data_IF_913356586893
#
_entry.id   IF_913356586893
#
_cell.length_a   1.000
_cell.length_b   1.000
_cell.length_c   1.000
_cell.angle_alpha   90.00
_cell.angle_beta   90.00
_cell.angle_gamma   90.00
#
_symmetry.space_group_name_H-M   'P 1'
#
loop_
_entity.id
_entity.type
_entity.pdbx_description
1 polymer ?
#
# COMPACT_ATOMS: atom_id res chain seq x y z
N UNK A 1 7.63 19.99 -13.73
CA UNK A 1 6.83 20.14 -15.32
C UNK A 1 5.64 19.13 -14.50
N UNK A 2 4.36 20.15 -14.32
CA UNK A 2 3.21 20.15 -14.48
C UNK A 2 2.53 19.43 -13.04
N UNK A 3 2.39 19.57 -12.05
CA UNK A 3 1.59 19.55 -10.91
C UNK A 3 -0.21 19.08 -11.16
N UNK A 4 -0.81 18.47 -11.88
CA UNK A 4 -2.04 17.89 -12.01
C UNK A 4 -1.88 16.58 -12.45
N UNK A 5 -1.24 15.25 -11.72
CA UNK A 5 -1.11 14.09 -11.84
C UNK A 5 -2.34 13.69 -11.10
N UNK A 6 -3.25 13.14 -11.43
CA UNK A 6 -4.83 12.97 -11.53
C UNK A 6 -4.43 11.11 -10.10
N UNK A 7 -5.12 11.09 -9.50
CA UNK A 7 -5.16 9.89 -8.70
C UNK A 7 -5.39 8.47 -9.80
N UNK A 8 -4.69 7.44 -9.93
CA UNK A 8 -4.67 6.52 -10.45
C UNK A 8 -5.02 5.17 -9.72
N UNK A 9 -6.30 4.61 -9.84
CA UNK A 9 -6.39 4.12 -9.14
C UNK A 9 -5.95 2.66 -9.26
N UNK A 10 -5.29 1.96 -10.49
CA UNK A 10 -4.61 1.00 -10.40
C UNK A 10 -2.98 1.44 -10.24
N UNK A 11 -2.78 2.26 -10.55
CA UNK A 11 -0.98 2.73 -10.18
C UNK A 11 -1.37 2.13 -8.59
N UNK A 12 -2.29 3.03 -8.14
CA UNK A 12 -1.76 2.96 -6.19
C UNK A 12 -2.28 1.64 -5.75
N UNK A 13 -3.25 0.82 -6.20
CA UNK A 13 -3.37 -0.81 -6.25
C UNK A 13 -1.97 -1.37 -6.23
N UNK A 14 -1.46 -1.31 -7.49
CA UNK A 14 0.29 -2.05 -7.63
C UNK A 14 0.83 -1.28 -6.95
N UNK A 15 1.66 0.32 -6.91
CA UNK A 15 2.21 0.49 -5.29
C UNK A 15 1.88 -0.40 -4.13
N UNK A 16 0.68 -0.28 -3.68
CA UNK A 16 0.39 -0.98 -2.23
C UNK A 16 0.51 -2.11 -2.35
N UNK A 17 0.20 -3.73 -3.67
CA UNK A 17 1.14 -4.59 -3.81
C UNK A 17 2.33 -4.47 -2.98
N UNK A 18 3.62 -4.22 -4.12
CA UNK A 18 4.70 -3.63 -3.94
C UNK A 18 5.21 -3.25 -2.60
N UNK A 19 4.82 -2.26 -2.33
CA UNK A 19 5.18 -2.14 -1.02
C UNK A 19 5.15 -3.09 0.19
N UNK A 20 3.57 -3.94 0.30
CA UNK A 20 3.88 -4.51 1.23
C UNK A 20 4.45 -6.23 1.06
N UNK A 21 5.62 -5.73 0.10
CA UNK A 21 5.88 -6.91 -0.65
C UNK A 21 5.55 -8.42 -1.22
N UNK A 22 4.86 -7.98 -1.84
CA UNK A 22 3.88 -8.96 -3.20
C UNK A 22 5.26 -8.87 -3.95
N UNK A 23 5.09 -10.22 -4.22
CA UNK A 23 6.70 -10.94 -4.83
C UNK A 23 5.95 -11.59 -6.08
N UNK A 24 5.98 -12.19 -7.18
CA UNK A 24 5.64 -13.37 -7.82
C UNK A 24 6.65 -14.13 -7.41
N UNK A 25 6.79 -15.28 -6.62
CA UNK A 25 7.44 -16.47 -6.96
C UNK A 25 6.78 -17.69 -6.83
N UNK A 26 7.63 -18.98 -7.38
CA UNK A 26 6.69 -20.08 -8.06
C UNK A 26 5.68 -20.66 -6.72
N UNK A 27 4.51 -21.21 -7.10
CA UNK A 27 4.16 -21.88 -5.97
C UNK A 27 5.29 -23.25 -5.37
N UNK A 28 4.99 -22.75 -3.81
CA UNK A 28 5.74 -23.73 -3.18
C UNK A 28 7.23 -23.15 -2.35
N UNK A 29 7.86 -21.90 -2.95
CA UNK A 29 8.69 -21.07 -2.49
C UNK A 29 7.97 -20.42 -1.17
N UNK A 30 8.88 -20.88 0.06
CA UNK A 30 8.50 -20.29 1.24
C UNK A 30 8.40 -18.60 1.11
N UNK A 31 7.18 -17.66 2.10
CA UNK A 31 7.56 -16.82 2.04
C UNK A 31 6.99 -15.71 1.11
N UNK A 32 6.36 -16.33 0.08
CA UNK A 32 5.61 -15.74 -1.15
C UNK A 32 4.51 -14.64 -0.65
N UNK A 33 4.71 -13.55 -1.02
CA UNK A 33 3.42 -12.83 -0.42
C UNK A 33 2.77 -12.17 -1.79
N UNK A 34 1.08 -12.63 -1.27
CA UNK A 34 0.37 -12.31 -2.61
C UNK A 34 -0.36 -11.33 -1.59
N UNK A 35 -0.74 -10.04 -2.03
CA UNK A 35 -2.07 -8.85 -1.78
C UNK A 35 -3.29 -8.26 -2.64
N UNK A 36 -3.73 -8.93 -2.01
CA UNK A 36 -5.46 -8.34 -2.62
C UNK A 36 -6.11 -7.10 -1.60
N UNK A 37 -6.26 -5.66 -2.58
CA UNK A 37 -6.64 -4.73 -2.35
C UNK A 37 -8.29 -4.86 -2.88
N UNK A 38 -9.46 -4.66 -1.71
CA UNK A 38 -10.36 -4.70 -2.25
C UNK A 38 -11.22 -3.48 -2.11
N UNK A 39 -10.36 -2.36 -1.56
CA UNK A 39 -11.24 -0.71 -1.62
C UNK A 39 -10.05 0.20 -1.42
N UNK A 40 -10.77 1.32 -2.25
CA UNK A 40 -9.67 2.22 -2.69
C UNK A 40 -10.59 3.56 -2.22
N UNK A 41 -10.28 4.42 -1.42
CA UNK A 41 -10.75 5.97 -1.31
C UNK A 41 -10.19 6.95 -1.09
N UNK A 42 -9.85 8.03 -2.14
CA UNK A 42 -8.84 8.75 -2.40
C UNK A 42 -9.69 10.68 -1.85
N UNK A 43 -9.37 10.37 -1.10
CA UNK A 43 -9.22 11.96 -0.07
C UNK A 43 -8.99 13.23 -1.02
N UNK A 44 -9.57 14.41 -0.05
CA UNK A 44 -9.01 15.54 -1.09
C UNK A 44 -7.38 16.07 -0.97
N UNK A 45 -6.74 16.47 -1.96
CA UNK A 45 -5.44 16.23 -1.72
C UNK A 45 -4.88 17.85 -0.79
N UNK A 46 -3.77 17.64 -0.26
CA UNK A 46 -3.12 18.68 0.46
C UNK A 46 -2.09 18.57 0.27
N UNK A 47 -1.16 19.84 0.52
CA UNK A 47 0.46 19.74 0.93
C UNK A 47 1.11 18.87 1.67
N UNK A 48 1.63 18.84 1.29
CA UNK A 48 3.01 18.01 2.07
C UNK A 48 3.00 19.04 2.96
N UNK A 49 3.41 18.16 4.69
CA UNK A 49 3.81 18.63 5.77
C UNK A 49 4.61 17.48 6.48
N UNK A 50 5.95 18.58 6.88
CA UNK A 50 6.88 17.56 7.84
C UNK A 50 6.78 16.91 8.86
N UNK A 51 5.32 17.07 9.45
CA UNK A 51 4.88 17.05 11.04
C UNK A 51 4.06 15.13 10.23
N UNK A 52 3.68 15.14 9.54
CA UNK A 52 2.45 13.79 9.23
C UNK A 52 3.13 13.19 7.57
N UNK A 53 3.81 13.57 7.08
CA UNK A 53 4.64 12.95 5.58
C UNK A 53 5.83 12.70 6.24
N UNK A 54 6.21 11.40 5.34
CA UNK A 54 7.65 10.55 5.53
C UNK A 54 7.93 10.15 4.07
N UNK A 55 9.03 10.46 3.89
CA UNK A 55 9.71 10.36 2.15
C UNK A 55 10.75 11.61 1.86
N UNK A 56 10.80 11.27 0.57
CA UNK A 56 11.25 12.33 -0.87
C UNK A 56 11.00 14.02 -0.69
N UNK A 57 9.36 13.84 -0.56
CA UNK A 57 8.41 15.03 -0.70
C UNK A 57 9.02 15.98 -0.18
N UNK A 58 8.87 17.47 -0.82
CA UNK A 58 9.14 19.28 0.04
C UNK A 58 8.43 19.74 -0.19
N UNK A 59 8.03 20.72 0.19
CA UNK A 59 7.14 22.12 0.74
C UNK A 59 6.54 22.20 -0.86
N UNK A 60 4.95 22.18 -0.88
CA UNK A 60 4.62 22.24 -2.16
C UNK A 60 4.08 21.28 -2.98
N UNK A 61 4.48 19.92 -2.57
CA UNK A 61 4.27 18.62 -2.65
C UNK A 61 3.06 18.18 -2.78
N UNK A 62 2.31 17.80 -3.77
CA UNK A 62 0.75 17.72 -3.38
C UNK A 62 0.66 16.21 -2.90
N UNK A 63 0.43 16.01 -1.96
CA UNK A 63 -0.16 14.81 -0.90
C UNK A 63 -2.16 13.77 -1.28
N UNK A 64 -1.72 12.90 -1.93
CA UNK A 64 -3.05 12.19 -1.97
C UNK A 64 -2.95 10.97 -1.04
N UNK A 65 -3.68 11.62 0.15
CA UNK A 65 -4.26 10.44 1.31
C UNK A 65 -5.23 9.54 0.42
N UNK A 66 -4.83 7.98 0.47
CA UNK A 66 -5.80 7.12 0.53
C UNK A 66 -6.34 6.31 1.36
N UNK A 67 -7.32 5.73 1.88
CA UNK A 67 -7.79 4.94 2.50
C UNK A 67 -7.51 3.63 1.72
N UNK A 68 -6.98 2.52 2.25
CA UNK A 68 -6.93 1.33 1.34
C UNK A 68 -7.44 0.65 2.13
N UNK A 69 -8.61 -0.82 1.99
CA UNK A 69 -8.33 -1.60 2.43
C UNK A 69 -7.80 -3.11 2.03
N UNK A 70 -7.51 -4.11 2.21
CA UNK A 70 -6.43 -4.87 2.24
C UNK A 70 -6.44 -6.61 2.83
N UNK A 71 -6.07 -7.42 2.06
CA UNK A 71 -5.42 -8.75 2.65
C UNK A 71 -4.12 -8.87 2.33
N UNK A 72 -3.41 -9.29 3.30
CA UNK A 72 -1.68 -9.83 2.48
C UNK A 72 -2.35 -11.27 3.06
N UNK A 73 -1.35 -12.50 2.01
CA UNK A 73 -1.09 -13.47 2.51
C UNK A 73 0.22 -14.30 2.32
N UNK A 74 0.93 -14.38 3.48
CA UNK A 74 1.94 -15.42 3.37
C UNK A 74 2.10 -16.41 3.25
N UNK A 75 2.43 -17.48 2.19
CA UNK A 75 2.45 -18.27 1.76
C UNK A 75 4.16 -19.34 2.23
N UNK A 76 3.42 -20.05 3.74
CA UNK A 76 4.94 -21.22 4.08
C UNK A 76 4.32 -22.70 3.07
N UNK A 77 5.64 -23.45 3.13
CA UNK A 77 5.82 -24.67 2.81
C UNK A 77 4.62 -25.85 3.10
N UNK A 78 3.96 -25.48 4.34
CA UNK A 78 3.28 -26.59 5.20
C UNK A 78 1.76 -25.29 5.48
N UNK A 79 1.84 -24.06 5.79
CA UNK A 79 0.84 -23.36 5.61
C UNK A 79 0.88 -22.00 4.96
N UNK A 80 -0.74 -21.24 4.61
CA UNK A 80 -0.88 -19.89 4.47
C UNK A 80 -0.91 -18.95 5.60
N UNK A 81 -0.63 -17.77 5.99
CA UNK A 81 -0.90 -16.86 7.28
C UNK A 81 -1.52 -15.97 6.26
N UNK A 82 -2.64 -15.72 6.94
CA UNK A 82 -3.57 -14.55 6.29
C UNK A 82 -3.98 -13.22 7.21
N UNK A 83 -3.55 -12.08 7.20
CA UNK A 83 -3.72 -10.92 7.43
C UNK A 83 -5.29 -10.65 6.68
N UNK A 84 -6.29 -10.70 7.64
CA UNK A 84 -7.47 -10.26 6.61
C UNK A 84 -7.81 -8.86 7.25
N UNK A 85 -8.53 -7.92 6.35
CA UNK A 85 -9.27 -6.54 6.43
C UNK A 85 -8.27 -5.26 7.35
N UNK A 86 -7.00 -5.76 6.78
CA UNK A 86 -6.54 -4.06 7.00
C UNK A 86 -7.28 -3.11 6.35
N UNK A 87 -6.91 -2.11 7.05
CA UNK A 87 -7.58 -0.77 6.85
C UNK A 87 -6.27 0.20 7.25
N UNK A 88 -5.63 0.71 5.95
CA UNK A 88 -4.75 2.25 6.24
C UNK A 88 -4.97 3.08 5.19
N UNK A 89 -4.99 4.17 5.95
CA UNK A 89 -4.67 5.72 5.42
C UNK A 89 -3.24 5.76 5.12
N UNK A 90 -3.20 5.62 3.39
CA UNK A 90 -1.66 5.85 2.67
C UNK A 90 -1.71 7.15 2.24
N UNK A 91 -0.27 8.11 2.24
CA UNK A 91 -0.04 9.18 1.98
C UNK A 91 0.76 8.91 0.71
N UNK A 92 0.16 9.09 -0.75
CA UNK A 92 0.63 9.04 -2.23
C UNK A 92 1.30 10.35 -2.55
N UNK A 93 2.20 10.68 -3.08
CA UNK A 93 2.80 11.93 -3.68
C UNK A 93 4.14 11.41 -4.92
N UNK A 94 3.67 12.65 -5.53
CA UNK A 94 4.71 12.19 -6.48
C UNK A 94 6.12 12.64 -6.44
N UNK A 95 7.17 12.31 -6.59
CA UNK A 95 8.25 12.83 -5.82
C UNK A 95 9.73 13.73 -7.12
N UNK A 96 10.54 13.86 -6.52
CA UNK A 96 11.69 14.91 -7.29
C UNK A 96 11.92 14.41 -8.48
N UNK A 97 11.75 13.11 -8.71
CA UNK A 97 11.78 12.00 -10.15
C UNK A 97 10.97 12.03 -10.70
N UNK A 98 9.79 12.30 -10.60
CA UNK A 98 8.23 12.37 -11.61
C UNK A 98 7.42 10.86 -10.63
N UNK A 99 7.78 9.98 -9.90
CA UNK A 99 7.56 9.00 -9.61
C UNK A 99 6.73 8.58 -9.01
N UNK A 100 5.64 7.84 -8.24
CA UNK A 100 4.83 7.81 -7.50
C UNK A 100 5.44 6.82 -6.45
N UNK A 101 4.85 7.19 -5.18
CA UNK A 101 5.71 7.12 -4.21
C UNK A 101 4.45 6.96 -3.25
N UNK A 102 4.95 6.08 -1.98
CA UNK A 102 3.91 5.80 -0.52
C UNK A 102 4.92 6.62 0.37
N UNK A 103 4.12 7.29 1.31
CA UNK A 103 4.97 8.02 2.02
C UNK A 103 4.96 7.41 3.56
N UNK A 104 4.28 8.35 4.44
CA UNK A 104 3.33 7.98 5.34
C UNK A 104 2.47 6.93 5.19
N UNK A 105 2.15 6.30 6.20
CA UNK A 105 1.15 5.47 6.67
C UNK A 105 0.35 5.46 8.13
N UNK A 106 -0.88 5.58 8.42
CA UNK A 106 -1.90 5.33 9.54
C UNK A 106 -2.73 4.22 9.47
N UNK A 107 -2.65 3.39 10.46
CA UNK A 107 -3.56 2.42 11.14
C UNK A 107 -5.06 3.18 11.07
N UNK A 108 -6.30 2.92 10.47
CA UNK A 108 -7.60 2.51 10.75
C UNK A 108 -7.60 1.69 11.51
N UNK A 109 -7.36 0.68 11.00
CA UNK A 109 -7.83 -0.83 11.40
C UNK A 109 -6.97 -2.24 11.38
N UNK A 110 -6.58 -2.70 12.28
CA UNK A 110 -5.66 -4.18 12.45
C UNK A 110 -6.53 -5.21 11.68
N UNK A 111 -5.50 -6.17 11.12
CA UNK A 111 -5.87 -7.02 10.43
C UNK A 111 -6.61 -8.63 11.53
N UNK A 112 -7.09 -9.45 11.33
CA UNK A 112 -7.33 -10.50 12.10
C UNK A 112 -6.67 -11.30 11.20
N UNK A 113 -5.66 -11.92 12.36
CA UNK A 113 -4.60 -12.88 11.57
C UNK A 113 -5.01 -14.28 11.87
N UNK A 114 -5.04 -15.37 10.93
CA UNK A 114 -5.36 -16.62 10.98
C UNK A 114 -4.53 -17.81 10.24
N UNK A 115 -4.15 -18.89 10.29
CA UNK A 115 -3.03 -19.69 9.87
C UNK A 115 -3.96 -21.09 8.95
N UNK A 116 -3.64 -21.48 8.10
CA UNK A 116 -4.55 -22.18 7.19
C UNK A 116 -3.27 -23.58 7.15
N UNK A 117 -3.27 -24.56 7.43
CA UNK A 117 -2.63 -25.01 6.52
C UNK A 117 -2.72 -25.64 5.37
N UNK A 118 -1.52 -26.16 4.22
CA UNK A 118 -1.54 -26.25 3.19
C UNK A 118 -2.10 -27.99 2.86
N UNK A 119 -2.99 -28.40 2.39
CA UNK A 119 -3.41 -29.64 1.99
C UNK A 119 -2.80 -30.47 1.10
#
# INVERSE_FOLDING_TARGET
>A
MTADAKPDLELFQQLIRCKKGEKSVAAGDEGAVTVEVTALQVAAPRPWTYRQDSGSGQEGTRVFPVKATYTVRTHYRAATEIEDGWIRILNFYVDGFGEWQIGSEEPVKSATTQRVPVG
#
